data_IF_101174036240
#
_entry.id   IF_101174036240
#
_cell.length_a   1.000
_cell.length_b   1.000
_cell.length_c   1.000
_cell.angle_alpha   90.00
_cell.angle_beta   90.00
_cell.angle_gamma   90.00
#
_symmetry.space_group_name_H-M   'P 1'
#
loop_
_entity.id
_entity.type
_entity.pdbx_description
1 polymer ?
#
# COMPACT_ATOMS: atom_id res chain seq x y z
N UNK A 1 -8.53 6.27 -38.02
CA UNK A 1 -9.35 5.91 -36.99
C UNK A 1 -8.36 5.69 -35.56
N UNK A 2 -8.04 7.29 -34.66
CA UNK A 2 -7.06 7.38 -33.61
C UNK A 2 -7.49 6.45 -32.45
N UNK A 3 -6.74 6.09 -31.96
CA UNK A 3 -7.28 4.99 -30.42
C UNK A 3 -6.31 6.20 -29.74
N UNK A 4 -6.96 6.63 -28.76
CA UNK A 4 -6.82 7.55 -27.89
C UNK A 4 -6.34 6.87 -26.92
N UNK A 5 -4.82 7.19 -26.28
CA UNK A 5 -4.46 6.41 -24.83
C UNK A 5 -4.86 6.94 -23.93
N UNK A 6 -4.83 5.98 -23.04
CA UNK A 6 -5.73 6.18 -21.60
C UNK A 6 -4.80 6.50 -20.71
N UNK A 7 -3.65 6.18 -20.77
CA UNK A 7 -2.43 6.32 -19.95
C UNK A 7 -1.97 7.41 -19.51
N UNK A 8 -2.66 8.45 -19.27
CA UNK A 8 -2.25 10.00 -18.39
C UNK A 8 -3.23 10.32 -17.36
N UNK A 9 -3.60 9.53 -15.86
CA UNK A 9 -4.18 10.14 -15.21
C UNK A 9 -3.02 10.90 -14.69
N UNK A 10 -3.03 11.90 -15.14
CA UNK A 10 -2.05 13.14 -14.02
C UNK A 10 -2.49 13.10 -12.61
N UNK A 11 -1.42 13.12 -11.61
CA UNK A 11 -0.98 12.80 -10.41
C UNK A 11 -1.83 13.84 -9.47
N UNK A 12 -3.00 13.39 -8.82
CA UNK A 12 -4.23 13.96 -7.76
C UNK A 12 -3.25 15.06 -7.05
N UNK A 13 -3.29 16.46 -7.16
CA UNK A 13 -2.19 17.21 -6.44
C UNK A 13 -2.38 16.91 -5.32
N UNK A 14 -1.19 16.38 -4.35
CA UNK A 14 -1.18 16.05 -3.25
C UNK A 14 -1.19 17.25 -2.06
N UNK A 15 -1.99 17.15 -1.42
CA UNK A 15 -2.16 18.63 -0.45
C UNK A 15 -0.63 18.93 -0.07
N UNK A 16 -0.16 20.18 0.72
CA UNK A 16 1.09 20.64 0.99
C UNK A 16 0.99 19.88 2.10
N UNK A 17 1.90 19.32 3.02
CA UNK A 17 2.43 19.15 4.64
C UNK A 17 1.79 20.16 5.52
N UNK A 18 1.72 21.48 5.11
CA UNK A 18 1.21 22.93 5.78
C UNK A 18 -0.36 22.63 5.58
N UNK A 19 -1.26 22.38 4.70
CA UNK A 19 -2.39 22.25 4.84
C UNK A 19 -2.83 21.16 5.78
N UNK A 20 -1.95 19.89 5.83
CA UNK A 20 -2.82 18.76 7.08
C UNK A 20 -2.44 19.14 8.44
N UNK A 21 -1.25 19.73 8.50
CA UNK A 21 -1.08 20.18 9.61
C UNK A 21 -2.15 21.54 10.26
N UNK A 22 -2.21 22.14 9.64
CA UNK A 22 -3.04 23.12 9.73
C UNK A 22 -4.80 22.69 9.97
N UNK A 23 -5.03 21.40 9.31
CA UNK A 23 -7.04 20.95 9.44
C UNK A 23 -6.62 20.32 10.83
N UNK A 24 -6.08 19.37 10.94
CA UNK A 24 -6.22 18.77 12.47
C UNK A 24 -5.80 20.08 13.82
N UNK A 25 -5.26 21.11 13.60
CA UNK A 25 -5.07 21.83 14.85
C UNK A 25 -6.44 22.68 14.97
N UNK A 26 -7.02 22.91 13.47
CA UNK A 26 -7.83 23.71 13.75
C UNK A 26 -9.54 22.54 14.14
N UNK A 27 -9.38 21.49 13.57
CA UNK A 27 -10.49 20.80 14.16
C UNK A 27 -10.20 20.66 15.70
N UNK A 28 -9.16 20.48 16.51
CA UNK A 28 -9.07 20.36 17.79
C UNK A 28 -9.56 21.95 18.02
N UNK A 29 -9.07 22.98 17.90
CA UNK A 29 -9.35 24.16 18.67
C UNK A 29 -10.87 24.21 18.35
N UNK A 30 -12.04 24.08 17.38
CA UNK A 30 -12.64 23.87 17.37
C UNK A 30 -13.79 23.03 18.18
N UNK A 31 -13.28 21.89 18.42
CA UNK A 31 -14.03 20.48 19.44
C UNK A 31 -14.06 21.60 20.61
N UNK A 32 -12.60 22.09 21.40
CA UNK A 32 -12.52 22.31 22.60
C UNK A 32 -13.59 24.07 22.93
N UNK A 33 -13.30 24.78 21.41
CA UNK A 33 -14.92 25.82 21.46
C UNK A 33 -15.72 25.46 21.80
N UNK A 34 -17.02 24.04 20.78
CA UNK A 34 -17.78 23.87 21.39
C UNK A 34 -18.33 23.01 22.63
N UNK A 35 -17.29 22.22 22.94
CA UNK A 35 -17.44 21.37 24.52
C UNK A 35 -17.70 22.47 25.39
N UNK A 36 -16.87 23.72 25.43
CA UNK A 36 -16.77 25.20 26.76
C UNK A 36 -18.19 25.31 25.99
N UNK A 37 -18.45 25.56 25.17
CA UNK A 37 -19.77 26.79 24.91
C UNK A 37 -21.47 25.64 25.36
N UNK A 38 -20.92 24.40 24.85
CA UNK A 38 -22.00 23.14 24.93
C UNK A 38 -21.71 22.94 26.64
N UNK A 39 -21.11 23.48 27.07
CA UNK A 39 -21.15 23.05 29.29
C UNK A 39 -21.83 23.98 29.47
N UNK A 40 -21.44 25.77 28.94
CA UNK A 40 -21.47 27.10 29.53
C UNK A 40 -23.64 27.07 29.08
N UNK A 41 -23.82 26.59 28.03
CA UNK A 41 -24.96 27.20 27.59
C UNK A 41 -26.17 25.78 28.30
N UNK A 42 -25.53 25.07 29.30
CA UNK A 42 -26.65 24.22 29.87
C UNK A 42 -27.38 24.89 30.79
N UNK A 43 -26.64 25.66 31.94
CA UNK A 43 -27.43 26.71 32.72
C UNK A 43 -27.90 27.80 32.53
N UNK A 44 -27.30 28.65 31.48
CA UNK A 44 -27.34 30.13 30.71
C UNK A 44 -28.65 30.40 29.68
N UNK A 45 -28.79 28.53 28.74
CA UNK A 45 -29.77 28.65 27.94
C UNK A 45 -30.69 28.15 27.69
N UNK A 46 -30.18 26.53 27.55
CA UNK A 46 -31.07 25.49 27.68
C UNK A 46 -30.42 24.24 27.38
N UNK A 47 -30.83 23.19 28.25
CA UNK A 47 -30.30 22.14 28.35
C UNK A 47 -30.07 21.18 26.38
N UNK A 48 -31.21 21.58 25.97
CA UNK A 48 -31.47 21.24 24.60
C UNK A 48 -30.27 21.47 23.17
N UNK A 49 -29.58 22.69 23.72
CA UNK A 49 -28.75 23.72 23.69
C UNK A 49 -27.68 23.28 23.74
N UNK A 50 -27.10 23.05 24.50
CA UNK A 50 -25.87 22.72 25.20
C UNK A 50 -25.56 21.41 24.86
N UNK A 51 -26.61 20.06 24.74
CA UNK A 51 -26.50 18.76 24.11
C UNK A 51 -26.14 19.22 22.89
N UNK A 52 -26.20 19.72 22.01
CA UNK A 52 -26.26 19.91 20.29
C UNK A 52 -24.43 20.35 20.42
N UNK A 53 -24.22 21.09 21.25
CA UNK A 53 -22.72 22.04 21.19
C UNK A 53 -21.94 20.79 21.40
N UNK A 54 -22.37 20.10 22.87
CA UNK A 54 -21.48 18.40 23.38
C UNK A 54 -21.21 17.79 22.36
N UNK A 55 -22.66 17.28 21.72
CA UNK A 55 -22.34 16.06 20.30
C UNK A 55 -21.96 16.65 19.09
N UNK A 56 -21.70 18.19 18.94
CA UNK A 56 -20.77 18.43 17.84
C UNK A 56 -19.26 18.83 18.23
N UNK A 57 -18.99 19.00 19.49
CA UNK A 57 -17.50 19.03 19.46
C UNK A 57 -17.03 17.61 19.95
N UNK A 58 -17.86 16.52 20.56
CA UNK A 58 -17.14 15.18 20.40
C UNK A 58 -17.20 14.29 18.78
N UNK A 59 -17.77 14.87 17.76
CA UNK A 59 -17.70 14.82 16.41
C UNK A 59 -16.49 15.23 15.79
N UNK A 60 -15.96 16.67 16.33
CA UNK A 60 -14.79 16.91 15.81
C UNK A 60 -13.74 16.62 16.47
N UNK A 61 -13.88 15.84 17.70
CA UNK A 61 -12.55 15.30 18.66
C UNK A 61 -12.50 13.96 17.84
N UNK A 62 -13.57 13.39 17.15
CA UNK A 62 -13.58 12.40 16.47
C UNK A 62 -13.01 12.11 15.18
N UNK A 63 -13.22 13.56 14.70
CA UNK A 63 -12.19 13.99 13.42
C UNK A 63 -10.97 14.25 13.61
N UNK A 64 -10.87 15.18 14.65
CA UNK A 64 -8.78 14.98 15.38
C UNK A 64 -8.28 14.27 15.39
N UNK A 65 -8.77 12.89 15.72
CA UNK A 65 -8.36 11.68 15.83
C UNK A 65 -8.17 11.07 14.74
N UNK A 66 -8.89 11.12 13.74
CA UNK A 66 -8.67 10.97 12.32
C UNK A 66 -7.54 11.69 11.19
N UNK A 67 -7.70 12.52 11.41
CA UNK A 67 -6.44 13.87 10.99
C UNK A 67 -5.10 13.47 11.65
N UNK A 68 -5.28 13.11 12.38
CA UNK A 68 -3.71 12.69 13.63
C UNK A 68 -3.22 11.41 13.31
N UNK A 69 -3.68 10.72 12.73
CA UNK A 69 -3.84 9.71 12.16
C UNK A 69 -3.43 9.50 10.94
N UNK A 70 -4.01 10.57 9.79
CA UNK A 70 -3.20 10.69 8.54
C UNK A 70 -1.84 11.58 8.77
N UNK A 71 -1.68 12.43 9.57
CA UNK A 71 -0.56 13.27 9.81
C UNK A 71 0.76 12.27 10.25
N UNK A 72 0.49 11.24 10.49
CA UNK A 72 1.88 10.19 11.21
C UNK A 72 1.98 9.84 10.14
N UNK A 73 1.25 9.32 8.92
CA UNK A 73 1.32 8.90 7.91
C UNK A 73 2.41 9.53 6.70
N UNK A 74 1.97 11.05 6.93
CA UNK A 74 3.11 11.41 6.02
C UNK A 74 4.61 12.31 6.61
N UNK A 75 4.82 11.74 7.87
CA UNK A 75 6.39 12.37 8.26
C UNK A 75 7.04 11.29 7.79
N UNK A 76 6.14 9.73 8.14
CA UNK A 76 6.98 8.32 7.36
C UNK A 76 7.57 8.34 6.42
N UNK A 77 6.31 8.78 5.59
CA UNK A 77 7.08 8.93 3.69
C UNK A 77 7.60 9.94 3.25
N UNK A 78 8.02 10.78 3.57
CA UNK A 78 9.15 11.66 3.39
C UNK A 78 10.36 11.35 3.84
N UNK A 79 10.53 11.04 5.20
CA UNK A 79 11.81 10.70 5.84
C UNK A 79 12.48 9.20 5.09
N UNK A 80 11.42 8.10 4.67
CA UNK A 80 12.03 7.21 4.27
C UNK A 80 11.77 7.39 2.50
N UNK A 81 11.17 7.64 2.06
CA UNK A 81 10.72 7.75 0.57
C UNK A 81 12.32 8.64 -0.36
N UNK A 82 12.74 9.93 0.29
CA UNK A 82 14.23 10.46 -0.15
C UNK A 82 15.73 9.39 -0.23
N UNK A 83 15.63 8.49 1.07
CA UNK A 83 16.63 7.63 1.01
C UNK A 83 16.86 6.51 0.11
N UNK A 84 15.28 5.81 -0.77
CA UNK A 84 15.57 4.65 -1.35
C UNK A 84 15.84 5.84 -3.12
N UNK A 85 14.95 6.99 -2.71
CA UNK A 85 15.07 7.44 -4.41
C UNK A 85 16.86 7.90 -4.64
N UNK A 86 17.87 8.45 -3.64
CA UNK A 86 18.88 8.54 -3.27
C UNK A 86 19.85 6.98 -3.93
N UNK A 87 19.29 6.14 -3.22
CA UNK A 87 19.98 4.94 -3.91
C UNK A 87 19.83 4.42 -5.13
N UNK A 88 18.40 4.24 -5.52
CA UNK A 88 18.08 4.28 -6.70
C UNK A 88 18.93 4.98 -7.90
N UNK A 89 19.08 6.57 -7.56
CA UNK A 89 19.82 7.34 -8.76
C UNK A 89 21.47 7.03 -8.84
N UNK A 90 21.91 6.52 -7.48
CA UNK A 90 23.33 6.01 -7.55
C UNK A 90 23.82 4.93 -8.58
N UNK A 91 22.79 4.06 -8.47
CA UNK A 91 22.99 2.70 -9.51
C UNK A 91 22.68 2.77 -10.84
N UNK A 92 21.88 3.94 -11.00
CA UNK A 92 21.39 4.38 -12.91
C UNK A 92 22.56 4.59 -13.49
N UNK A 93 23.24 5.23 -12.46
CA UNK A 93 25.03 6.00 -13.34
C UNK A 93 25.93 5.08 -13.76
N UNK A 94 26.21 4.05 -13.66
CA UNK A 94 27.46 3.11 -13.87
C UNK A 94 27.19 1.52 -15.51
N UNK A 95 25.81 2.40 -16.18
CA UNK A 95 25.85 1.03 -17.42
C UNK A 95 25.42 1.88 -18.47
N UNK A 96 26.52 2.31 -19.28
CA UNK A 96 26.67 3.14 -20.54
C UNK A 96 27.70 2.08 -21.59
N UNK A 97 26.57 1.37 -22.25
CA UNK A 97 27.61 0.15 -23.23
C UNK A 97 26.99 1.04 -24.44
N UNK A 98 27.90 1.48 -25.33
CA UNK A 98 27.78 1.90 -26.64
C UNK A 98 27.84 0.41 -27.85
N UNK A 99 26.82 0.29 -28.67
CA UNK A 99 26.87 -0.48 -29.31
C UNK A 99 26.32 0.65 -30.50
N UNK A 100 26.83 0.57 -31.48
CA UNK A 100 27.03 1.06 -33.10
C UNK A 100 26.81 -0.04 -33.82
N UNK A 101 25.57 0.02 -34.48
CA UNK A 101 25.15 -0.82 -35.94
C UNK A 101 24.86 0.09 -37.17
N UNK A 102 25.57 -0.83 -38.25
CA UNK A 102 26.05 -0.17 -39.25
C UNK A 102 24.59 -0.91 -40.44
N UNK A 103 23.97 -0.30 -40.71
CA UNK A 103 22.65 -0.54 -41.78
C UNK A 103 23.17 -0.90 -43.14
N UNK A 104 23.76 -1.53 -43.52
CA UNK A 104 23.99 -1.59 -44.96
C UNK A 104 23.43 -2.81 -44.95
N UNK A 105 23.14 -3.78 -44.49
CA UNK A 105 22.70 -5.12 -45.34
C UNK A 105 21.20 -6.52 -44.41
N UNK A 106 20.13 -5.37 -44.94
CA UNK A 106 18.64 -5.78 -44.43
C UNK A 106 18.21 -5.83 -45.74
N UNK A 107 17.76 -7.26 -45.68
CA UNK A 107 17.57 -7.80 -47.07
C UNK A 107 15.49 -7.63 -47.04
N UNK A 108 14.94 -7.08 -47.89
CA UNK A 108 13.73 -6.92 -48.17
C UNK A 108 12.72 -7.95 -47.62
N UNK A 109 11.85 -7.21 -46.25
CA UNK A 109 11.14 -8.26 -45.82
C UNK A 109 9.80 -8.38 -46.71
N UNK A 110 9.25 -9.77 -47.30
CA UNK A 110 8.24 -10.01 -48.22
C UNK A 110 7.10 -10.11 -47.03
N UNK A 111 5.70 -9.64 -47.54
CA UNK A 111 4.74 -9.70 -46.65
C UNK A 111 4.23 -11.48 -45.76
N UNK A 112 5.12 -12.19 -46.11
CA UNK A 112 4.79 -13.58 -45.47
C UNK A 112 5.39 -13.94 -44.36
N UNK A 113 6.48 -13.27 -43.71
CA UNK A 113 6.90 -13.57 -42.64
C UNK A 113 6.30 -12.67 -41.76
N UNK A 114 4.86 -13.34 -40.97
CA UNK A 114 4.27 -12.67 -40.29
C UNK A 114 4.35 -13.59 -39.20
N UNK A 115 5.82 -14.07 -38.33
CA UNK A 115 6.26 -14.98 -37.53
C UNK A 115 5.14 -14.84 -36.63
N UNK A 116 4.87 -15.93 -36.03
CA UNK A 116 3.77 -15.82 -34.61
C UNK A 116 4.13 -15.44 -33.86
N UNK A 117 2.98 -15.05 -33.45
CA UNK A 117 3.48 -14.27 -31.58
C UNK A 117 3.53 -15.47 -30.54
N UNK A 118 4.27 -15.81 -30.43
CA UNK A 118 4.78 -16.86 -29.66
C UNK A 118 4.09 -16.14 -27.74
N UNK A 119 3.59 -17.29 -27.15
CA UNK A 119 2.82 -16.32 -26.15
C UNK A 119 3.43 -16.46 -25.45
N UNK A 120 3.39 -15.10 -24.92
CA UNK A 120 4.33 -14.79 -23.56
C UNK A 120 4.47 -15.56 -22.35
N UNK A 121 5.16 -16.81 -21.85
CA UNK A 121 4.92 -17.94 -21.11
C UNK A 121 5.02 -17.20 -19.64
N UNK A 122 3.61 -17.58 -19.01
CA UNK A 122 3.97 -16.74 -17.29
C UNK A 122 4.02 -17.81 -16.10
N UNK A 123 5.10 -17.63 -15.81
CA UNK A 123 5.40 -18.57 -14.48
C UNK A 123 4.86 -17.99 -13.01
N UNK A 124 3.89 -18.22 -12.52
CA UNK A 124 3.58 -18.03 -11.54
C UNK A 124 3.62 -19.26 -10.14
N UNK A 125 3.53 -18.61 -8.87
CA UNK A 125 3.78 -19.42 -7.83
C UNK A 125 2.98 -19.01 -6.55
N UNK A 126 2.07 -19.54 -6.23
CA UNK A 126 1.25 -19.12 -4.93
C UNK A 126 1.94 -19.80 -3.52
N UNK A 127 1.98 -18.54 -2.43
CA UNK A 127 2.41 -19.30 -0.75
C UNK A 127 1.73 -18.47 -0.15
N UNK A 128 1.70 -19.29 0.69
CA UNK A 128 0.70 -19.01 2.24
C UNK A 128 1.40 -17.69 3.03
N UNK A 129 0.33 -17.36 3.68
CA UNK A 129 0.65 -16.25 4.10
C UNK A 129 0.15 -16.87 5.84
N UNK A 130 1.43 -16.76 6.51
CA UNK A 130 1.45 -17.66 7.91
C UNK A 130 1.91 -16.36 8.89
N UNK A 131 1.63 -17.18 10.39
CA UNK A 131 2.81 -16.74 11.21
C UNK A 131 1.81 -15.29 11.89
N UNK A 132 1.07 -15.43 12.61
CA UNK A 132 0.58 -14.01 13.11
C UNK A 132 0.28 -13.80 14.80
N UNK A 133 1.18 -14.89 15.75
CA UNK A 133 1.68 -14.96 16.61
C UNK A 133 1.89 -13.57 17.36
N UNK A 134 2.49 -12.40 16.96
CA UNK A 134 2.35 -11.01 17.00
C UNK A 134 1.35 -9.84 17.24
N UNK A 135 1.13 -9.62 18.11
CA UNK A 135 -0.15 -8.60 18.40
C UNK A 135 0.99 -7.57 17.90
N UNK A 136 0.30 -7.25 16.40
CA UNK A 136 0.95 -6.08 16.03
C UNK A 136 0.13 -4.83 16.74
N UNK A 137 0.02 -4.13 18.03
CA UNK A 137 -0.35 -3.03 18.73
C UNK A 137 -1.63 -3.76 19.40
N UNK A 138 -2.94 -2.49 18.97
CA UNK A 138 -4.44 -2.78 19.02
C UNK A 138 -5.03 -3.68 17.75
N UNK A 139 -4.45 -3.61 16.27
CA UNK A 139 -4.95 -3.92 15.34
C UNK A 139 -5.21 -5.90 15.14
N UNK A 140 -6.19 -6.60 14.99
CA UNK A 140 -5.95 -8.11 14.62
C UNK A 140 -5.73 -8.31 13.11
N UNK A 141 -5.12 -9.23 12.42
CA UNK A 141 -4.83 -9.63 10.94
C UNK A 141 -6.16 -10.18 10.71
N UNK A 142 -7.59 -10.71 11.90
CA UNK A 142 -8.26 -10.89 11.33
C UNK A 142 -9.28 -9.65 10.80
N UNK A 143 -9.37 -8.56 11.65
CA UNK A 143 -9.44 -7.37 10.92
C UNK A 143 -9.28 -7.04 9.50
N UNK A 144 -7.67 -7.15 9.73
CA UNK A 144 -7.07 -6.56 8.35
C UNK A 144 -8.06 -7.48 7.08
N UNK A 145 -7.73 -8.76 7.13
CA UNK A 145 -7.88 -9.38 6.53
C UNK A 145 -9.51 -9.51 5.63
N UNK A 146 -10.31 -9.27 6.80
CA UNK A 146 -11.67 -9.27 6.47
C UNK A 146 -11.63 -8.22 5.94
N UNK A 147 -11.41 -6.77 6.07
CA UNK A 147 -11.46 -5.43 5.86
C UNK A 147 -10.81 -5.73 4.06
N UNK A 148 -9.54 -5.84 3.97
CA UNK A 148 -9.15 -6.27 2.21
C UNK A 148 -10.41 -6.84 1.47
N UNK A 149 -10.82 -8.29 2.47
CA UNK A 149 -11.78 -9.07 1.38
C UNK A 149 -13.14 -8.06 1.63
N UNK A 150 -13.78 -7.48 2.19
CA UNK A 150 -14.92 -6.85 1.78
C UNK A 150 -14.82 -5.34 1.12
N UNK A 151 -13.44 -5.21 0.77
CA UNK A 151 -12.92 -3.41 0.44
C UNK A 151 -13.38 -2.36 1.41
N UNK A 152 -13.20 -2.89 2.54
CA UNK A 152 -13.71 -1.93 3.86
C UNK A 152 -11.96 -0.96 3.94
N UNK A 153 -12.72 0.27 4.29
CA UNK A 153 -11.74 1.05 4.93
C UNK A 153 -10.72 0.80 5.65
N UNK A 154 -9.48 0.48 5.97
CA UNK A 154 -8.61 1.90 4.97
C UNK A 154 -8.20 0.95 3.60
N UNK A 155 -8.85 -0.36 3.43
CA UNK A 155 -8.34 -1.45 2.54
C UNK A 155 -9.28 -1.00 1.03
N UNK A 156 -9.62 0.01 0.27
CA UNK A 156 -10.12 -0.15 -0.76
C UNK A 156 -9.32 0.53 -1.71
N UNK A 157 -7.75 0.50 -1.92
CA UNK A 157 -7.11 -0.10 -2.12
C UNK A 157 -5.75 -0.52 -1.99
N UNK A 158 -5.14 -1.55 -2.18
CA UNK A 158 -4.52 -2.83 -1.24
C UNK A 158 -3.02 -2.74 -1.77
N UNK A 159 -1.83 -2.61 -1.49
CA UNK A 159 -0.51 -2.57 -1.90
C UNK A 159 -0.33 -3.40 -0.92
N UNK A 160 0.11 -4.55 -1.55
CA UNK A 160 0.48 -5.82 -1.05
C UNK A 160 2.58 -5.88 -0.90
N UNK A 161 2.80 -5.73 -0.29
CA UNK A 161 4.48 -6.44 0.01
C UNK A 161 5.84 -7.10 0.60
N UNK A 162 6.38 -8.08 0.77
CA UNK A 162 7.03 -8.22 1.06
C UNK A 162 8.20 -7.48 1.70
N UNK A 163 8.81 -7.70 3.02
CA UNK A 163 10.17 -6.87 3.48
C UNK A 163 10.85 -8.38 4.24
N UNK A 164 12.15 -8.39 3.91
CA UNK A 164 13.02 -9.08 4.86
C UNK A 164 12.81 -8.36 6.32
N UNK A 165 13.35 -9.15 6.88
CA UNK A 165 13.69 -8.60 8.39
C UNK A 165 13.98 -10.18 9.27
N UNK A 166 14.92 -9.78 10.32
CA UNK A 166 15.82 -10.33 11.71
C UNK A 166 14.47 -10.93 11.79
N UNK A 167 14.69 -12.41 12.24
CA UNK A 167 13.93 -13.02 13.82
C UNK A 167 14.79 -14.13 14.27
N UNK A 168 15.21 -13.66 15.33
CA UNK A 168 16.00 -14.50 15.85
C UNK A 168 17.27 -14.92 15.67
N UNK A 169 17.96 -13.85 14.67
CA UNK A 169 18.90 -14.52 13.48
C UNK A 169 18.77 -15.09 12.48
N UNK A 170 17.48 -15.22 12.35
CA UNK A 170 17.10 -15.84 10.98
C UNK A 170 16.39 -15.15 10.12
N UNK A 171 16.90 -15.08 8.52
CA UNK A 171 15.85 -14.52 8.17
C UNK A 171 14.23 -15.04 7.61
N UNK A 172 13.85 -13.65 7.78
CA UNK A 172 12.40 -13.99 8.30
C UNK A 172 11.75 -12.72 6.59
N UNK A 173 10.52 -13.30 6.17
CA UNK A 173 9.43 -12.22 5.24
C UNK A 173 8.39 -12.25 5.66
N UNK A 174 7.96 -11.24 5.55
CA UNK A 174 6.64 -10.44 6.53
C UNK A 174 6.20 -9.69 4.96
N UNK A 175 4.85 -9.84 5.07
CA UNK A 175 3.66 -10.03 4.15
C UNK A 175 2.97 -8.46 4.70
N UNK A 176 3.03 -7.13 3.88
CA UNK A 176 2.36 -6.22 4.69
C UNK A 176 1.22 -5.89 3.96
N UNK A 177 0.10 -5.60 4.31
CA UNK A 177 -1.03 -4.85 3.27
C UNK A 177 -1.23 -3.13 4.01
N UNK A 178 -0.67 -2.48 3.38
CA UNK A 178 -0.73 -0.77 3.35
C UNK A 178 -0.18 -0.58 4.79
N UNK A 179 1.26 -1.31 4.44
CA UNK A 179 2.20 -1.18 5.67
C UNK A 179 1.51 -1.88 6.77
N UNK A 180 0.51 -2.42 6.98
CA UNK A 180 0.07 -3.32 7.95
C UNK A 180 0.58 -5.04 7.59
N UNK A 181 1.60 -5.23 8.63
CA UNK A 181 1.96 -7.01 8.62
C UNK A 181 0.80 -7.85 8.94
N UNK A 182 0.30 -8.17 7.98
CA UNK A 182 -0.52 -9.36 7.72
C UNK A 182 -0.22 -10.70 7.94
N UNK A 183 0.81 -11.07 7.86
CA UNK A 183 1.74 -12.41 8.05
C UNK A 183 3.31 -12.22 7.54
N UNK A 184 3.70 -13.92 7.74
CA UNK A 184 4.70 -13.87 6.76
C UNK A 184 4.64 -15.42 6.08
N UNK A 185 5.67 -14.95 5.78
CA UNK A 185 6.12 -16.41 4.49
C UNK A 185 6.82 -17.68 5.64
N UNK A 186 6.26 -18.65 5.19
CA UNK A 186 5.97 -19.83 5.89
C UNK A 186 8.07 -20.50 5.77
N UNK A 187 8.14 -20.38 6.83
CA UNK A 187 9.86 -21.10 7.06
C UNK A 187 10.13 -22.16 5.64
N UNK A 188 9.35 -22.91 5.88
CA UNK A 188 9.82 -23.67 4.65
C UNK A 188 9.87 -23.31 3.30
N UNK A 189 9.39 -22.15 3.08
CA UNK A 189 8.96 -20.95 1.73
C UNK A 189 9.93 -20.12 1.53
N UNK A 190 10.89 -19.81 2.16
CA UNK A 190 11.73 -18.58 2.45
C UNK A 190 12.64 -18.70 1.73
N UNK A 191 13.45 -19.94 1.34
CA UNK A 191 14.66 -19.89 0.60
C UNK A 191 13.74 -19.72 -0.87
N UNK A 192 12.87 -20.21 -1.23
CA UNK A 192 12.34 -20.00 -2.22
C UNK A 192 11.59 -18.88 -2.58
N UNK A 193 10.91 -17.97 -2.04
CA UNK A 193 10.85 -16.62 -1.92
C UNK A 193 11.62 -15.54 -2.37
N UNK A 194 12.81 -15.87 -1.30
CA UNK A 194 13.72 -14.89 -1.84
C UNK A 194 14.57 -14.98 -2.90
N UNK A 195 14.82 -16.05 -3.58
CA UNK A 195 15.18 -16.77 -4.84
C UNK A 195 14.79 -15.96 -5.83
N UNK A 196 13.19 -16.11 -5.44
CA UNK A 196 12.00 -15.83 -6.88
C UNK A 196 12.17 -14.43 -7.17
N UNK A 197 12.23 -13.86 -5.61
CA UNK A 197 12.50 -12.23 -5.70
C UNK A 197 13.66 -11.62 -6.25
N UNK A 198 14.82 -12.47 -6.19
CA UNK A 198 15.99 -12.00 -7.00
C UNK A 198 16.25 -12.51 -8.39
N UNK A 199 15.19 -13.19 -8.17
CA UNK A 199 14.84 -13.25 -10.28
C UNK A 199 13.41 -12.52 -11.23
N UNK A 200 13.58 -11.33 -9.64
CA UNK A 200 12.48 -10.34 -10.22
C UNK A 200 11.38 -10.74 -10.95
N UNK A 201 10.82 -11.57 -10.11
CA UNK A 201 9.16 -11.79 -9.92
C UNK A 201 8.74 -10.74 -8.77
N UNK A 202 7.38 -10.29 -9.79
CA UNK A 202 6.99 -9.23 -8.60
C UNK A 202 5.35 -10.06 -7.94
N UNK A 203 4.62 -9.45 -6.97
CA UNK A 203 3.73 -9.46 -6.27
C UNK A 203 2.78 -9.51 -8.15
N UNK A 204 1.84 -10.79 -8.32
CA UNK A 204 0.88 -10.22 -9.47
C UNK A 204 -0.25 -10.57 -8.83
N UNK A 205 -0.53 -10.94 -7.29
CA UNK A 205 -1.90 -11.31 -7.04
C UNK A 205 -1.63 -11.65 -5.31
N UNK A 206 -2.80 -12.03 -5.22
CA UNK A 206 -3.48 -12.07 -3.64
C UNK A 206 -4.37 -12.52 -3.21
N UNK A 207 -4.78 -13.52 -2.91
CA UNK A 207 -6.19 -14.15 -1.94
C UNK A 207 -6.67 -14.02 -0.93
N UNK A 208 -7.19 -14.00 -0.42
CA UNK A 208 -8.23 -13.65 1.01
C UNK A 208 -9.00 -14.84 1.32
N UNK A 209 -9.19 -15.88 1.81
CA UNK A 209 -9.74 -17.04 1.96
C UNK A 209 -10.51 -17.30 3.58
N UNK A 210 -11.17 -18.06 3.94
CA UNK A 210 -11.87 -18.00 5.39
C UNK A 210 -13.22 -17.02 5.54
N UNK A 211 -13.37 -16.56 6.79
CA UNK A 211 -14.42 -16.11 7.18
C UNK A 211 -15.28 -16.88 7.92
N UNK A 212 -16.52 -16.01 8.27
CA UNK A 212 -17.91 -16.44 9.17
C UNK A 212 -16.89 -17.07 10.44
N UNK A 213 -17.41 -18.36 10.38
CA UNK A 213 -16.92 -18.97 12.00
C UNK A 213 -15.30 -19.85 11.43
N UNK A 214 -15.13 -19.58 10.63
CA UNK A 214 -13.90 -19.73 10.60
C UNK A 214 -12.40 -18.41 10.60
N UNK A 215 -11.45 -19.02 10.87
CA UNK A 215 -10.41 -17.62 10.24
C UNK A 215 -9.95 -17.01 9.13
N UNK A 216 -9.61 -15.98 9.02
CA UNK A 216 -9.15 -15.28 7.65
C UNK A 216 -7.73 -15.70 7.50
N UNK A 217 -7.43 -16.20 6.13
CA UNK A 217 -6.25 -16.56 5.39
C UNK A 217 -5.87 -15.64 4.31
N UNK A 218 -4.83 -15.89 3.92
CA UNK A 218 -3.96 -15.33 3.12
C UNK A 218 -3.15 -16.19 2.09
N UNK A 219 -3.15 -15.97 0.82
CA UNK A 219 -1.91 -16.66 -0.08
C UNK A 219 -1.89 -15.27 -1.18
N UNK A 220 -0.46 -15.11 -1.45
CA UNK A 220 0.20 -14.19 -2.31
C UNK A 220 0.75 -15.40 -3.72
N UNK A 221 0.50 -14.54 -4.59
CA UNK A 221 0.93 -14.96 -5.92
C UNK A 221 2.24 -14.20 -6.60
N UNK A 222 3.49 -14.69 -6.69
CA UNK A 222 4.31 -14.05 -7.52
C UNK A 222 4.34 -14.86 -8.85
N UNK A 223 5.04 -13.66 -9.90
CA UNK A 223 4.85 -14.19 -11.09
C UNK A 223 5.91 -13.12 -11.53
N UNK A 224 6.05 -14.05 -13.14
CA UNK A 224 7.17 -13.31 -14.37
C UNK A 224 7.29 -13.34 -15.07
N UNK A 225 6.63 -12.13 -16.33
CA UNK A 225 7.27 -12.90 -18.13
C UNK A 225 8.16 -13.63 -18.47
N UNK A 226 8.05 -14.42 -18.91
CA UNK A 226 9.34 -15.03 -19.65
C UNK A 226 9.30 -15.04 -21.03
N UNK A 227 10.01 -14.96 -21.63
CA UNK A 227 10.02 -14.78 -23.40
C UNK A 227 10.47 -16.06 -23.12
N UNK A 228 9.87 -16.90 -24.25
CA UNK A 228 10.26 -18.35 -24.33
C UNK A 228 11.01 -18.09 -25.60
#
# INVERSE_FOLDING_TARGET
MAIKDKSQRQPKKIASKLSYKISYIISLVIAIILLAFGLLSIPAVSIKFGIIFILSGLLFLFMFKSYRKLYKNYDYHKENGLNNYGKAKASEGNNVIENNIDISNIPEITVDDITESHPLEKKAYEFKVVGVTFKTGRKSRQTALRHIHFNDEPYETVDIQIKEYDYEGELALGVYANDFQVGNIAKADINRVSSLLSDDYTIYDYKIYGGGDKNWGMSITLSKIVNS
#
